data_IF_840992217395
#
_entry.id   IF_840992217395
#
_cell.length_a   1.000
_cell.length_b   1.000
_cell.length_c   1.000
_cell.angle_alpha   90.00
_cell.angle_beta   90.00
_cell.angle_gamma   90.00
#
_symmetry.space_group_name_H-M   'P 1'
#
loop_
_entity.id
_entity.type
_entity.pdbx_description
1 polymer ?
#
# COMPACT_ATOMS: atom_id res chain seq x y z
N UNK A 1 18.91 -9.54 0.49
CA UNK A 1 17.78 -9.03 1.20
C UNK A 1 18.38 -7.42 1.55
N UNK A 2 19.30 -6.99 2.33
CA UNK A 2 19.65 -5.84 2.50
C UNK A 2 19.88 -4.55 1.36
N UNK A 3 20.55 -5.02 0.29
CA UNK A 3 20.53 -4.62 -0.88
C UNK A 3 19.16 -3.63 -1.78
N UNK A 4 17.87 -4.01 -1.60
CA UNK A 4 17.33 -3.63 -2.02
C UNK A 4 16.38 -2.61 -1.11
N UNK A 5 17.39 -2.29 -0.17
CA UNK A 5 16.20 -1.25 1.06
C UNK A 5 17.41 -0.26 0.56
N UNK A 6 18.71 -0.34 0.42
CA UNK A 6 19.94 0.80 0.22
C UNK A 6 19.62 1.39 -1.31
N UNK A 7 19.13 0.43 -2.33
CA UNK A 7 18.97 1.21 -3.65
C UNK A 7 17.67 1.58 -3.04
N UNK A 8 16.57 1.42 -2.82
CA UNK A 8 15.02 1.69 -2.68
C UNK A 8 15.38 3.72 -1.90
N UNK A 9 16.03 3.28 -0.84
CA UNK A 9 16.14 4.59 -0.09
C UNK A 9 17.30 5.64 -0.94
N UNK A 10 18.23 5.59 -1.99
CA UNK A 10 19.27 6.58 -2.92
C UNK A 10 17.78 6.83 -4.15
N UNK A 11 17.01 5.72 -4.27
CA UNK A 11 16.27 5.85 -5.61
C UNK A 11 14.87 7.23 -4.88
N UNK A 12 14.89 7.05 -3.27
CA UNK A 12 13.99 8.05 -2.88
C UNK A 12 14.54 9.64 -2.81
N UNK A 13 15.77 9.64 -2.28
CA UNK A 13 16.33 10.72 -2.94
C UNK A 13 16.70 11.44 -4.18
N UNK A 14 16.83 10.32 -5.19
CA UNK A 14 17.45 10.65 -6.32
C UNK A 14 16.11 11.07 -7.52
N UNK A 15 15.23 10.28 -6.93
CA UNK A 15 13.08 10.38 -7.22
C UNK A 15 12.31 11.58 -7.01
N UNK A 16 13.22 12.21 -6.17
CA UNK A 16 12.30 13.12 -4.92
C UNK A 16 11.56 13.57 -6.20
N UNK A 17 10.03 13.89 -5.54
CA UNK A 17 9.08 14.65 -6.16
C UNK A 17 9.40 16.45 -5.68
N UNK A 18 9.63 17.59 -6.62
CA UNK A 18 9.57 18.61 -6.56
C UNK A 18 8.55 19.88 -6.86
N UNK A 19 7.86 20.34 -6.37
CA UNK A 19 6.58 21.45 -6.72
C UNK A 19 7.96 22.63 -7.33
N UNK A 20 8.60 22.54 -8.73
CA UNK A 20 9.11 23.72 -9.42
C UNK A 20 8.77 23.76 -10.67
N UNK A 21 9.09 24.87 -10.93
CA UNK A 21 8.76 25.90 -12.44
C UNK A 21 8.07 24.31 -13.56
N UNK A 22 8.85 23.81 -13.58
CA UNK A 22 8.69 22.39 -14.63
C UNK A 22 7.59 21.74 -14.54
N UNK A 23 7.21 21.77 -13.14
CA UNK A 23 6.51 20.65 -12.95
C UNK A 23 4.91 21.59 -12.92
N UNK A 24 5.15 22.41 -12.38
CA UNK A 24 3.68 23.42 -12.57
C UNK A 24 3.13 24.07 -14.54
N UNK A 25 4.55 23.49 -14.82
CA UNK A 25 4.44 23.83 -16.52
C UNK A 25 3.92 22.90 -17.14
N UNK A 26 4.43 21.73 -16.65
CA UNK A 26 3.50 20.11 -17.20
C UNK A 26 2.33 20.39 -16.90
N UNK A 27 1.87 20.87 -16.24
CA UNK A 27 0.15 20.86 -15.44
C UNK A 27 -0.34 21.70 -16.15
N UNK A 28 0.07 23.18 -16.96
CA UNK A 28 -0.68 24.01 -17.34
C UNK A 28 -0.85 23.51 -18.94
N UNK A 29 0.40 22.67 -18.97
CA UNK A 29 0.73 22.23 -21.12
C UNK A 29 -0.40 20.67 -21.15
N UNK A 30 -0.49 20.65 -20.07
CA UNK A 30 -1.82 19.25 -20.26
C UNK A 30 -3.07 20.04 -20.23
N UNK A 31 -3.53 21.18 -19.35
CA UNK A 31 -4.72 21.31 -19.27
C UNK A 31 -4.84 22.96 -20.66
N UNK A 32 -4.37 22.72 -20.66
CA UNK A 32 -4.20 23.61 -22.16
C UNK A 32 -4.34 22.93 -23.51
N UNK A 33 -3.66 21.40 -23.67
CA UNK A 33 -4.86 20.56 -24.45
C UNK A 33 -5.65 20.07 -24.16
N UNK A 34 -6.06 19.85 -22.95
CA UNK A 34 -7.27 19.28 -22.64
C UNK A 34 -8.45 20.87 -22.88
N UNK A 35 -7.98 21.91 -21.90
CA UNK A 35 -9.57 22.68 -22.32
C UNK A 35 -9.43 23.50 -23.49
N UNK A 36 -8.72 23.61 -23.98
CA UNK A 36 -8.19 24.58 -24.94
C UNK A 36 -8.43 23.99 -26.37
N UNK A 37 -7.50 23.02 -26.62
CA UNK A 37 -7.74 22.25 -27.72
C UNK A 37 -7.95 20.68 -27.68
N UNK A 38 -9.01 20.66 -26.88
CA UNK A 38 -10.24 19.58 -26.74
C UNK A 38 -9.57 18.00 -26.73
N UNK A 39 -8.38 17.97 -26.52
CA UNK A 39 -7.85 16.31 -26.48
C UNK A 39 -8.49 15.88 -25.27
N UNK A 40 -8.52 14.47 -24.84
CA UNK A 40 -9.31 13.86 -24.18
C UNK A 40 -7.98 14.02 -23.27
N UNK A 41 -8.04 13.56 -22.00
CA UNK A 41 -7.42 13.15 -20.87
C UNK A 41 -6.51 11.42 -21.10
N UNK A 42 -7.08 10.95 -22.29
CA UNK A 42 -6.38 9.55 -22.37
C UNK A 42 -5.75 9.95 -23.93
N UNK A 43 -5.53 11.05 -24.14
CA UNK A 43 -4.61 11.14 -25.33
C UNK A 43 -3.43 10.91 -25.46
N UNK A 44 -2.23 10.41 -26.21
CA UNK A 44 -0.84 10.25 -25.90
C UNK A 44 -0.28 11.67 -25.60
N UNK A 45 -0.74 12.84 -25.96
CA UNK A 45 -0.28 13.55 -25.47
C UNK A 45 -0.10 14.39 -24.83
N UNK A 46 -1.46 14.10 -23.63
CA UNK A 46 -1.61 14.37 -21.91
C UNK A 46 -0.55 13.20 -21.36
N UNK A 47 -0.68 12.34 -21.88
CA UNK A 47 -0.29 10.83 -21.14
C UNK A 47 1.28 11.19 -21.07
N UNK A 48 2.46 11.67 -22.07
CA UNK A 48 3.54 11.92 -22.57
C UNK A 48 3.93 13.20 -21.67
N UNK A 49 2.90 14.02 -21.11
CA UNK A 49 3.46 14.83 -20.00
C UNK A 49 3.25 14.38 -18.46
N UNK A 50 2.43 13.39 -18.34
CA UNK A 50 1.89 13.20 -16.73
C UNK A 50 2.23 11.90 -16.30
N UNK A 51 2.23 11.27 -17.25
CA UNK A 51 2.44 9.31 -17.03
C UNK A 51 3.36 8.89 -15.96
N UNK A 52 5.09 9.53 -16.60
CA UNK A 52 5.89 9.38 -16.31
C UNK A 52 6.26 9.52 -14.52
N UNK A 53 5.43 10.57 -14.17
CA UNK A 53 5.47 11.15 -12.78
C UNK A 53 3.83 10.65 -11.96
N UNK A 54 2.98 10.33 -12.86
CA UNK A 54 1.80 9.90 -12.57
C UNK A 54 1.34 10.74 -11.69
N UNK A 55 1.39 12.19 -12.56
CA UNK A 55 0.85 13.32 -12.42
C UNK A 55 -1.08 13.47 -12.98
N UNK A 56 -1.54 14.20 -12.34
CA UNK A 56 -2.94 14.09 -12.83
C UNK A 56 -2.72 16.43 -13.56
N UNK A 57 -3.66 16.20 -14.37
CA UNK A 57 -4.00 17.67 -15.09
C UNK A 57 -4.33 18.66 -14.19
N UNK A 58 -4.51 18.59 -12.80
CA UNK A 58 -5.46 19.32 -11.88
C UNK A 58 -4.32 20.78 -11.47
N UNK A 59 -4.73 21.56 -11.18
CA UNK A 59 -3.88 23.08 -10.49
C UNK A 59 -3.62 22.46 -8.40
N UNK A 60 -2.74 22.49 -7.92
CA UNK A 60 -2.84 22.03 -6.53
C UNK A 60 -2.82 23.60 -5.42
N UNK A 61 -3.91 24.18 -5.43
CA UNK A 61 -4.14 25.30 -4.38
C UNK A 61 -3.14 25.69 -3.47
N UNK A 62 -2.62 24.59 -3.01
CA UNK A 62 -1.16 24.89 -2.01
C UNK A 62 -0.12 25.35 -3.04
N UNK A 63 0.10 24.84 -4.00
CA UNK A 63 1.05 24.97 -4.82
C UNK A 63 1.23 26.64 -5.56
N UNK A 64 0.00 26.49 -5.96
CA UNK A 64 -0.17 28.07 -6.25
C UNK A 64 -0.41 29.08 -5.58
N UNK A 65 -0.74 28.77 -4.11
CA UNK A 65 -0.71 29.48 -2.59
C UNK A 65 0.91 29.69 -2.40
N UNK A 66 1.67 29.01 -1.94
CA UNK A 66 3.36 29.14 -1.41
C UNK A 66 3.95 29.02 -2.86
N UNK A 67 3.84 28.88 -3.44
CA UNK A 67 4.64 28.80 -5.00
C UNK A 67 5.88 30.52 -4.82
N UNK A 68 5.41 31.46 -4.05
CA UNK A 68 6.04 32.72 -4.00
C UNK A 68 6.80 32.76 -2.92
N UNK A 69 6.27 31.79 -1.47
CA UNK A 69 7.32 31.72 -0.53
C UNK A 69 8.56 30.55 -1.04
N UNK A 70 8.47 29.82 -2.29
CA UNK A 70 9.91 28.64 -2.38
C UNK A 70 9.42 27.56 -1.81
N UNK A 71 8.16 27.13 -1.29
CA UNK A 71 7.61 26.09 -0.35
C UNK A 71 6.89 24.96 -1.20
N UNK A 72 7.52 23.75 -1.21
CA UNK A 72 7.42 22.80 -2.09
C UNK A 72 6.13 21.92 -1.32
N UNK A 73 5.28 21.61 -1.99
CA UNK A 73 4.29 21.09 -1.83
C UNK A 73 4.16 19.08 -1.53
N UNK A 74 4.90 18.71 -2.12
CA UNK A 74 5.47 17.56 -1.74
C UNK A 74 6.23 16.62 -0.63
N UNK A 75 6.54 18.19 0.07
CA UNK A 75 7.41 17.80 1.51
C UNK A 75 6.05 17.54 2.65
N UNK A 76 5.05 18.55 2.53
CA UNK A 76 4.13 18.26 3.40
C UNK A 76 2.81 17.73 3.79
N UNK A 77 2.82 16.83 1.83
CA UNK A 77 1.16 15.57 1.45
C UNK A 77 1.72 14.86 2.27
N UNK A 78 1.17 14.11 4.00
CA UNK A 78 1.28 12.86 3.91
C UNK A 78 1.31 11.70 2.86
N UNK A 79 1.57 10.41 2.86
CA UNK A 79 2.05 9.25 2.46
C UNK A 79 0.44 8.52 2.48
N UNK A 80 0.10 8.65 1.54
CA UNK A 80 -1.34 8.30 1.91
C UNK A 80 -1.60 6.27 1.88
N UNK A 81 -1.41 6.20 3.25
CA UNK A 81 -1.56 5.46 3.78
C UNK A 81 -2.68 4.40 3.48
N UNK A 82 -3.63 4.69 3.32
CA UNK A 82 -5.17 3.68 2.50
C UNK A 82 -4.39 3.38 1.27
N UNK A 83 -4.09 4.16 -0.21
CA UNK A 83 -3.89 3.24 -1.31
C UNK A 83 -2.66 3.13 -1.47
N UNK A 84 -1.64 3.39 -0.14
CA UNK A 84 -0.19 3.11 -0.41
C UNK A 84 -0.16 1.60 0.27
N UNK A 85 -1.11 1.52 1.28
CA UNK A 85 -0.51 0.12 2.26
C UNK A 85 -1.99 -0.60 2.35
N UNK A 86 -3.34 -0.06 2.96
CA UNK A 86 -4.08 -0.77 4.00
C UNK A 86 -5.14 -1.85 2.57
N UNK A 87 -5.07 -0.97 1.49
CA UNK A 87 -6.03 -1.53 0.16
C UNK A 87 -4.94 -1.91 -0.63
N UNK A 88 -3.68 -1.54 -0.64
CA UNK A 88 -2.77 -2.01 -1.94
C UNK A 88 -2.00 -2.97 -1.99
N UNK A 89 -1.12 -2.85 -0.57
CA UNK A 89 -0.13 -3.42 -0.15
C UNK A 89 -0.80 -5.08 0.16
N UNK A 90 -1.62 -4.27 1.46
CA UNK A 90 -1.90 -5.67 2.22
C UNK A 90 -2.47 -6.43 1.58
N UNK A 91 -3.50 -6.38 -0.08
CA UNK A 91 -4.32 -7.33 -1.18
C UNK A 91 -3.12 -8.15 -1.80
N UNK A 92 -2.31 -7.08 -2.19
CA UNK A 92 -0.71 -8.34 -2.92
C UNK A 92 -0.47 -9.54 -1.98
N UNK A 93 -0.16 -9.05 -0.66
CA UNK A 93 0.29 -9.72 0.22
C UNK A 93 -0.72 -10.82 0.69
N UNK A 94 -1.76 -10.58 0.85
CA UNK A 94 -2.68 -11.90 0.67
C UNK A 94 -3.42 -12.27 -0.49
N UNK A 95 -3.23 -11.54 -1.67
CA UNK A 95 -2.98 -12.85 -2.90
C UNK A 95 -1.68 -13.60 -2.97
N UNK A 96 -1.14 -13.35 -2.53
CA UNK A 96 0.38 -13.69 -2.44
C UNK A 96 0.13 -15.11 -1.76
N UNK A 97 0.50 -15.28 -0.47
CA UNK A 97 -0.15 -16.42 0.96
C UNK A 97 -1.16 -16.87 0.15
N UNK A 98 -2.36 -16.57 -0.27
CA UNK A 98 -3.47 -17.98 -1.18
C UNK A 98 -2.57 -18.23 -2.25
N UNK A 99 -1.90 -17.98 -3.18
CA UNK A 99 -1.42 -18.96 -4.62
C UNK A 99 -0.20 -19.48 -3.14
N UNK A 100 0.49 -19.26 -2.42
CA UNK A 100 1.42 -20.26 -1.92
C UNK A 100 0.36 -21.44 -1.27
N UNK A 101 -0.71 -21.28 -0.88
CA UNK A 101 -1.16 -22.31 0.10
C UNK A 101 -1.83 -23.43 -1.62
N UNK A 102 -2.10 -22.34 -2.79
CA UNK A 102 -2.80 -23.03 -3.73
C UNK A 102 -1.58 -24.13 -4.37
N UNK A 103 -0.25 -23.82 -4.33
CA UNK A 103 1.12 -24.52 -4.55
C UNK A 103 1.03 -26.01 -3.46
N UNK A 104 0.79 -25.96 -2.25
CA UNK A 104 0.54 -26.59 -1.47
C UNK A 104 -0.21 -27.75 -1.69
N UNK A 105 -1.58 -27.05 -2.23
CA UNK A 105 -2.43 -27.66 -2.40
C UNK A 105 -4.14 -27.61 -1.63
N UNK A 106 -4.82 -28.22 -2.22
CA UNK A 106 -6.45 -27.74 -1.97
C UNK A 106 -6.69 -28.08 -0.46
N UNK A 107 -6.04 -28.77 0.34
CA UNK A 107 -6.61 -28.95 1.60
C UNK A 107 -5.71 -27.49 2.52
N UNK A 108 -4.31 -27.35 2.22
CA UNK A 108 -4.32 -25.70 2.99
C UNK A 108 -5.01 -24.76 2.88
N UNK A 109 -5.77 -24.41 1.78
CA UNK A 109 -6.40 -23.65 1.26
C UNK A 109 -8.01 -23.63 1.89
N UNK A 110 -8.32 -25.04 1.95
CA UNK A 110 -9.67 -25.21 3.03
C UNK A 110 -9.30 -25.26 4.45
N UNK A 111 -8.03 -25.60 4.61
CA UNK A 111 -7.56 -24.93 6.37
C UNK A 111 -7.55 -23.71 6.71
N UNK A 112 -6.52 -22.97 6.13
CA UNK A 112 -6.99 -21.85 5.88
C UNK A 112 -8.60 -21.05 6.34
N UNK A 113 -9.50 -21.32 5.19
CA UNK A 113 -10.83 -20.53 5.00
C UNK A 113 -11.51 -21.16 6.24
N UNK A 114 -11.07 -22.49 6.37
CA UNK A 114 -11.98 -23.15 8.02
C UNK A 114 -11.59 -22.21 9.42
N UNK A 115 -9.91 -22.06 9.55
CA UNK A 115 -9.17 -21.25 10.64
C UNK A 115 -10.24 -19.28 10.46
N UNK A 116 -10.13 -18.96 9.29
CA UNK A 116 -10.59 -17.65 9.31
C UNK A 116 -12.22 -17.21 9.46
N UNK A 117 -12.93 -18.75 9.45
CA UNK A 117 -14.50 -18.71 9.62
C UNK A 117 -14.30 -19.02 11.36
N UNK A 118 -13.60 -19.51 11.91
CA UNK A 118 -13.15 -20.08 13.61
C UNK A 118 -12.55 -18.50 14.20
N UNK A 119 -12.35 -17.30 13.40
CA UNK A 119 -11.90 -16.54 13.89
C UNK A 119 -12.76 -15.85 15.18
N UNK A 120 -13.05 -15.17 16.06
CA UNK A 120 -14.39 -14.61 16.72
C UNK A 120 -14.02 -13.32 16.50
N UNK A 121 -14.87 -12.75 16.83
CA UNK A 121 -15.31 -11.19 16.45
C UNK A 121 -14.55 -10.35 17.78
N UNK A 122 -13.51 -9.13 17.88
CA UNK A 122 -13.31 -8.70 18.75
C UNK A 122 -12.87 -7.25 18.28
N UNK A 123 -12.23 -6.41 19.44
CA UNK A 123 -12.23 -4.56 19.36
C UNK A 123 -13.19 -3.81 18.74
N UNK A 124 -14.42 -4.55 19.53
CA UNK A 124 -15.57 -3.32 19.24
C UNK A 124 -16.26 -2.93 17.99
N UNK A 125 -15.99 -4.21 17.00
CA UNK A 125 -16.72 -3.96 15.45
C UNK A 125 -15.29 -3.88 14.30
N UNK A 126 -14.36 -4.03 15.10
CA UNK A 126 -12.86 -3.15 14.03
C UNK A 126 -13.31 -5.20 13.47
N UNK A 127 -12.87 -5.77 14.55
CA UNK A 127 -12.56 -7.60 13.90
C UNK A 127 -14.32 -7.98 13.27
N UNK A 128 -14.79 -8.28 12.28
CA UNK A 128 -16.16 -8.69 11.97
C UNK A 128 -15.76 -10.46 11.61
N UNK A 129 -17.14 -10.96 11.53
CA UNK A 129 -17.34 -12.46 11.36
C UNK A 129 -16.74 -12.65 9.63
N UNK A 130 -15.75 -13.92 9.59
CA UNK A 130 -15.26 -14.08 8.17
C UNK A 130 -16.62 -15.28 7.71
N UNK A 131 -17.77 -14.56 7.25
CA UNK A 131 -18.26 -15.55 6.38
C UNK A 131 -18.28 -16.48 5.47
N UNK A 132 -17.20 -15.85 4.36
CA UNK A 132 -17.23 -15.92 3.03
C UNK A 132 -15.11 -17.07 3.09
N UNK A 133 -15.32 -17.70 2.00
CA UNK A 133 -13.74 -17.94 2.11
C UNK A 133 -12.91 -16.98 1.45
N UNK A 134 -12.03 -16.70 2.28
CA UNK A 134 -10.58 -15.55 2.34
C UNK A 134 -10.35 -15.94 1.05
N UNK A 135 -9.70 -17.36 0.73
CA UNK A 135 -9.25 -17.65 -0.25
C UNK A 135 -9.76 -16.80 -1.87
N UNK A 136 -10.90 -16.81 -1.70
CA UNK A 136 -11.53 -16.58 -2.85
C UNK A 136 -11.36 -14.90 -3.02
N UNK A 137 -11.28 -14.50 -2.00
CA UNK A 137 -11.17 -12.70 -2.23
C UNK A 137 -12.12 -11.69 -2.75
N UNK A 138 -13.49 -12.29 -2.49
CA UNK A 138 -14.76 -12.22 -3.78
C UNK A 138 -15.57 -10.90 -2.82
N UNK A 139 -16.00 -9.66 -3.34
CA UNK A 139 -16.43 -8.72 -2.69
C UNK A 139 -16.06 -8.16 -1.46
N UNK A 140 -14.25 -8.10 -1.62
CA UNK A 140 -13.58 -7.44 -0.64
C UNK A 140 -13.60 -5.60 -0.85
N UNK A 141 -13.60 -5.21 0.33
CA UNK A 141 -13.51 -3.81 0.80
C UNK A 141 -12.50 -3.24 1.30
N UNK A 142 -11.50 -2.77 1.31
CA UNK A 142 -10.05 -1.89 1.93
C UNK A 142 -10.25 -2.68 3.40
N UNK A 143 -11.04 -2.26 4.18
CA UNK A 143 -11.51 -2.53 5.62
C UNK A 143 -10.82 -4.17 5.29
N UNK A 144 -11.79 -5.32 4.84
CA UNK A 144 -11.43 -6.43 4.85
C UNK A 144 -10.27 -6.93 4.30
N UNK A 145 -9.65 -6.58 4.04
CA UNK A 145 -8.08 -6.05 3.63
C UNK A 145 -7.27 -6.03 5.01
N UNK A 146 -7.41 -5.03 5.46
CA UNK A 146 -6.70 -5.36 6.81
C UNK A 146 -7.17 -5.93 8.05
N UNK A 147 -8.47 -6.26 8.00
CA UNK A 147 -9.17 -7.48 8.91
C UNK A 147 -8.24 -8.71 9.00
N UNK A 148 -8.33 -9.07 7.23
CA UNK A 148 -7.80 -10.13 6.80
C UNK A 148 -6.00 -10.55 7.94
N UNK A 149 -5.19 -9.57 6.93
CA UNK A 149 -3.77 -9.49 7.59
C UNK A 149 -3.80 -9.50 9.40
N UNK A 150 -4.34 -8.68 10.14
CA UNK A 150 -4.36 -8.85 11.38
C UNK A 150 -4.48 -10.17 12.08
N UNK A 151 -5.61 -10.98 11.17
CA UNK A 151 -5.79 -12.17 11.57
C UNK A 151 -5.18 -13.47 10.61
N UNK A 152 -4.11 -12.84 10.04
CA UNK A 152 -3.70 -14.22 9.61
C UNK A 152 -2.62 -15.61 9.67
N UNK A 153 -1.40 -14.58 10.67
CA UNK A 153 -0.96 -15.50 11.82
C UNK A 153 -1.47 -16.99 12.08
N UNK A 154 -2.80 -17.03 13.06
CA UNK A 154 -3.40 -18.01 13.27
C UNK A 154 -3.58 -18.61 12.20
N UNK A 155 -4.39 -18.09 11.44
CA UNK A 155 -4.86 -19.21 10.07
C UNK A 155 -4.05 -19.62 9.23
N UNK A 156 -2.54 -19.31 8.64
CA UNK A 156 -1.69 -19.48 8.19
C UNK A 156 -0.63 -20.63 8.97
N UNK A 157 -0.39 -20.26 9.84
CA UNK A 157 0.56 -21.03 11.05
C UNK A 157 0.41 -22.86 11.17
N UNK A 158 1.42 -23.51 10.92
CA UNK A 158 1.95 -25.00 10.63
C UNK A 158 0.76 -25.56 8.88
N UNK A 159 0.49 -24.15 7.83
CA UNK A 159 0.41 -24.82 6.42
C UNK A 159 1.60 -24.97 5.74
N UNK A 160 2.07 -24.02 5.99
CA UNK A 160 4.00 -24.62 5.01
C UNK A 160 4.71 -25.34 5.30
N UNK A 161 4.91 -26.23 4.83
CA UNK A 161 6.30 -26.92 4.40
C UNK A 161 7.29 -26.57 3.62
N UNK A 162 8.32 -27.11 3.82
CA UNK A 162 9.34 -27.19 5.31
C UNK A 162 8.98 -26.11 6.15
N UNK A 163 9.15 -26.38 7.44
CA UNK A 163 8.52 -25.47 8.79
C UNK A 163 9.22 -24.15 8.09
N UNK A 164 10.60 -24.01 7.72
CA UNK A 164 11.23 -22.76 7.54
C UNK A 164 10.46 -21.71 6.74
N UNK A 165 9.83 -22.29 5.55
CA UNK A 165 9.03 -21.49 4.89
C UNK A 165 7.15 -20.43 5.67
N UNK A 166 7.30 -21.55 6.79
CA UNK A 166 5.86 -21.20 7.42
C UNK A 166 6.29 -19.98 8.09
N UNK A 167 7.58 -20.26 9.03
CA UNK A 167 8.53 -19.29 9.84
C UNK A 167 8.41 -17.33 9.34
N UNK A 168 9.41 -18.11 8.36
CA UNK A 168 9.21 -16.67 7.41
C UNK A 168 8.64 -16.24 6.72
N UNK A 169 7.15 -16.96 6.33
CA UNK A 169 5.77 -16.36 6.32
C UNK A 169 5.46 -15.35 7.20
N UNK A 170 5.06 -16.13 8.29
CA UNK A 170 4.88 -15.62 9.59
C UNK A 170 5.56 -14.45 10.23
N UNK A 171 6.79 -14.02 9.83
CA UNK A 171 7.22 -13.44 10.43
C UNK A 171 7.21 -11.54 9.52
N UNK A 172 7.12 -12.56 8.08
CA UNK A 172 6.63 -11.06 7.03
C UNK A 172 5.55 -10.83 7.41
N UNK A 173 4.08 -11.12 7.70
CA UNK A 173 2.98 -10.88 8.34
C UNK A 173 2.74 -10.26 9.74
N UNK A 174 4.05 -10.52 10.65
CA UNK A 174 4.37 -9.80 12.10
C UNK A 174 4.99 -8.57 11.51
N UNK A 175 5.60 -8.28 10.65
CA UNK A 175 6.06 -7.09 10.34
C UNK A 175 5.72 -5.91 9.57
N UNK A 176 4.49 -7.29 8.87
CA UNK A 176 3.50 -5.80 8.37
C UNK A 176 2.70 -5.29 9.10
N UNK A 177 2.20 -6.68 9.97
CA UNK A 177 1.29 -6.12 10.79
C UNK A 177 1.34 -4.77 12.04
N UNK A 178 2.91 -5.28 12.37
CA UNK A 178 3.79 -3.73 13.27
C UNK A 178 3.86 -2.67 12.42
N UNK A 179 4.16 -2.60 10.98
CA UNK A 179 4.12 -1.53 10.27
C UNK A 179 2.50 -1.09 9.98
N UNK A 180 1.80 -2.11 10.02
CA UNK A 180 0.05 -1.24 10.13
C UNK A 180 -0.02 -0.40 11.14
N UNK A 181 0.37 -0.91 12.53
CA UNK A 181 -0.02 -0.48 13.72
C UNK A 181 0.58 0.79 14.04
N UNK A 182 2.20 0.96 13.48
CA UNK A 182 2.58 2.41 14.06
C UNK A 182 2.08 3.04 13.03
N UNK A 183 1.51 2.52 11.82
CA UNK A 183 1.07 4.13 10.53
C UNK A 183 -0.25 4.27 11.29
N UNK A 184 -0.95 3.44 12.06
CA UNK A 184 -2.49 4.05 12.86
C UNK A 184 -2.12 4.72 13.89
N UNK A 185 -0.93 4.38 14.47
CA UNK A 185 -0.88 5.17 15.86
C UNK A 185 -0.57 6.82 15.62
N UNK A 186 0.01 6.89 13.86
CA UNK A 186 0.55 7.94 14.21
C UNK A 186 1.48 8.78 14.71
N UNK A 187 2.16 8.23 15.33
CA UNK A 187 2.94 8.78 16.71
C UNK A 187 4.37 8.01 16.31
N UNK A 188 5.38 9.00 15.91
CA UNK A 188 6.40 8.55 16.24
C UNK A 188 7.25 8.80 17.64
N UNK A 189 7.65 8.19 18.24
CA UNK A 189 8.75 7.70 19.44
C UNK A 189 9.73 6.90 18.62
N UNK A 190 10.79 7.20 19.63
CA UNK A 190 12.28 6.92 19.82
C UNK A 190 12.23 5.19 19.47
N UNK A 191 11.53 4.31 20.69
CA UNK A 191 11.26 3.40 20.27
C UNK A 191 10.69 2.72 19.08
N UNK A 192 9.53 3.10 18.48
CA UNK A 192 8.92 3.33 17.66
C UNK A 192 9.87 3.21 15.83
N UNK A 193 10.81 4.22 16.00
CA UNK A 193 11.65 4.32 15.34
C UNK A 193 13.16 3.32 15.12
N UNK A 194 13.59 2.84 16.55
CA UNK A 194 14.11 2.27 16.54
C UNK A 194 13.66 0.40 16.38
N UNK A 195 12.60 0.06 15.73
CA UNK A 195 11.74 -1.07 15.60
C UNK A 195 11.88 -1.09 13.85
N UNK A 196 12.63 -0.02 13.04
CA UNK A 196 12.76 0.14 12.00
C UNK A 196 14.18 0.43 11.49
N UNK A 197 15.26 0.51 12.77
CA UNK A 197 16.38 0.90 12.33
C UNK A 197 17.62 0.32 12.55
N UNK A 198 18.04 -0.82 12.40
CA UNK A 198 19.27 -0.47 11.72
C UNK A 198 19.81 -0.76 10.49
#
# INVERSE_FOLDING_TARGET
MFDVCEQDMLDRKRLERVDDEEHREKIEQARELIFSQGYSVDSQAVKDLLDSESLLPTRNAFSALFQQHGFDVFKFIPSDKLHEWDVGRCKDIIVHCVRILHCIGSNAVSAFDRRYRWVPTFGRGVIRRFHNNVSEMKKMAGRHHVAIMKCMIPCISGLLLPEEHDIMLMDIIFDCNTWQAHSALRMHTDTTLATWGN
#
